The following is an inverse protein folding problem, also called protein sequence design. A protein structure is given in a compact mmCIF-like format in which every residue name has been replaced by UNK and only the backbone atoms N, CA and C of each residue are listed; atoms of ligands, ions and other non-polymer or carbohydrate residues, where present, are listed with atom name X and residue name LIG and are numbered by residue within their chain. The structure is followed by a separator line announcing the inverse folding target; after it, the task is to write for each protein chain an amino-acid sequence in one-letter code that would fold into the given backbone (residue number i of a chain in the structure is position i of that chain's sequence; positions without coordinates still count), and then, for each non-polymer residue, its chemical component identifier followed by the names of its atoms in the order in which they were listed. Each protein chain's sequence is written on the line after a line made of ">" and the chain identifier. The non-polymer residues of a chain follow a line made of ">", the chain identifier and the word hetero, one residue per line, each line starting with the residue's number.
data_IF_496546717648
#
_entry.id   IF_496546717648
#
_cell.length_a   1.000
_cell.length_b   1.000
_cell.length_c   1.000
_cell.angle_alpha   90.00
_cell.angle_beta   90.00
_cell.angle_gamma   90.00
#
_symmetry.space_group_name_H-M   'P 1'
#
loop_
_entity.id
_entity.type
_entity.pdbx_description
1 polymer ?
#
# COMPACT_ATOMS: atom_id res chain seq x y z
N UNK A 1 17.61 9.03 -14.05
CA UNK A 1 17.87 8.05 -13.17
C UNK A 1 17.13 8.76 -11.64
N UNK A 2 16.68 7.74 -11.13
CA UNK A 2 15.93 7.68 -9.79
C UNK A 2 16.09 7.19 -8.40
N UNK A 3 16.43 7.67 -7.55
CA UNK A 3 16.29 6.49 -6.08
C UNK A 3 14.52 6.43 -5.67
N UNK A 4 13.75 4.76 -5.64
CA UNK A 4 13.11 5.06 -5.35
C UNK A 4 13.37 4.39 -3.83
N UNK A 5 12.59 4.62 -2.67
CA UNK A 5 12.22 3.71 -1.03
C UNK A 5 10.99 3.91 -1.13
N UNK A 6 10.62 2.54 -0.70
CA UNK A 6 9.65 1.71 0.28
C UNK A 6 9.50 1.99 1.99
N UNK A 7 9.18 2.48 2.32
CA UNK A 7 9.55 2.53 3.96
C UNK A 7 8.16 1.69 4.72
N UNK A 8 8.02 0.41 4.23
CA UNK A 8 7.33 -0.34 4.79
C UNK A 8 7.72 -0.52 6.78
N UNK A 9 6.95 -0.95 7.14
CA UNK A 9 6.53 -1.63 8.75
C UNK A 9 7.61 -2.47 9.06
N UNK A 10 8.11 -3.61 8.47
CA UNK A 10 9.47 -4.47 8.85
C UNK A 10 10.43 -4.09 8.00
N UNK A 11 10.48 -3.87 6.85
CA UNK A 11 11.51 -3.66 5.64
C UNK A 11 11.81 -2.04 5.21
N UNK A 12 12.58 -1.53 4.84
CA UNK A 12 12.63 -0.83 4.06
C UNK A 12 13.48 -1.27 2.92
N UNK A 13 12.72 -0.93 1.52
CA UNK A 13 13.49 -1.33 0.70
C UNK A 13 14.22 -0.07 -0.74
N UNK A 14 14.97 -0.23 -0.95
CA UNK A 14 15.46 1.18 -2.19
C UNK A 14 15.85 0.26 -2.98
N UNK A 15 15.62 1.30 -4.50
CA UNK A 15 16.30 1.06 -6.04
C UNK A 15 16.61 2.14 -6.17
N UNK A 16 17.50 1.89 -7.31
CA UNK A 16 18.05 2.79 -8.62
C UNK A 16 17.50 2.79 -9.71
N UNK A 17 16.89 2.93 -10.25
CA UNK A 17 16.23 3.09 -11.46
C UNK A 17 16.72 4.34 -12.72
N UNK A 18 17.15 3.91 -13.66
CA UNK A 18 17.06 4.84 -14.73
C UNK A 18 15.99 5.29 -15.59
N UNK A 19 15.96 5.97 -16.04
CA UNK A 19 14.80 7.02 -16.96
C UNK A 19 14.10 6.40 -17.94
N UNK A 20 14.22 4.79 -18.13
CA UNK A 20 12.97 4.06 -19.32
C UNK A 20 12.69 2.84 -18.00
N UNK A 21 12.79 3.08 -17.01
CA UNK A 21 12.49 2.27 -15.44
C UNK A 21 13.27 0.74 -15.30
N UNK A 22 14.49 1.07 -16.00
CA UNK A 22 15.30 -0.44 -15.96
C UNK A 22 15.54 -0.23 -14.47
N UNK A 23 15.60 -1.47 -13.58
CA UNK A 23 16.43 -1.82 -12.62
C UNK A 23 17.65 -1.58 -12.05
N UNK A 24 19.13 -0.86 -11.71
CA UNK A 24 20.55 -1.20 -11.67
C UNK A 24 20.52 -1.45 -10.29
N UNK A 25 20.06 -0.73 -9.25
CA UNK A 25 20.16 -1.70 -7.97
C UNK A 25 18.97 -1.93 -7.12
N UNK A 26 18.82 -3.18 -6.37
CA UNK A 26 17.93 -2.99 -4.96
C UNK A 26 18.68 -3.56 -3.79
N UNK A 27 18.00 -3.11 -2.72
CA UNK A 27 18.40 -2.96 -1.69
C UNK A 27 17.75 -3.41 -0.52
N UNK A 28 17.75 -4.18 0.39
CA UNK A 28 16.48 -4.38 1.60
C UNK A 28 17.24 -4.22 2.94
N UNK A 29 16.55 -3.97 3.60
CA UNK A 29 16.87 -3.97 5.19
C UNK A 29 15.88 -4.14 6.45
N UNK A 30 16.09 -4.10 7.08
CA UNK A 30 15.11 -3.92 8.19
C UNK A 30 14.84 -2.89 8.82
N UNK A 31 13.36 -2.69 8.77
CA UNK A 31 13.00 -1.42 8.92
C UNK A 31 12.46 -1.04 10.54
N UNK A 32 13.68 0.13 11.25
CA UNK A 32 13.77 0.57 12.67
C UNK A 32 12.57 0.71 13.13
N UNK A 33 12.34 0.59 14.29
CA UNK A 33 11.09 1.10 15.19
C UNK A 33 11.30 2.33 15.93
N UNK A 34 11.75 3.08 15.88
CA UNK A 34 12.33 4.70 15.92
C UNK A 34 12.43 5.68 14.54
N UNK A 35 11.86 6.82 15.19
CA UNK A 35 12.07 7.84 14.17
C UNK A 35 13.53 8.41 13.14
N UNK A 36 13.53 8.25 14.24
CA UNK A 36 15.72 9.03 14.68
C UNK A 36 16.44 8.22 13.31
N UNK A 37 16.44 7.26 13.57
CA UNK A 37 17.06 5.17 13.22
C UNK A 37 16.30 5.52 11.67
N UNK A 38 14.98 5.97 11.67
CA UNK A 38 14.59 5.59 10.68
C UNK A 38 15.33 6.71 9.21
N UNK A 39 14.94 8.12 9.74
CA UNK A 39 15.75 9.04 9.24
C UNK A 39 17.35 8.67 8.93
N UNK A 40 18.46 8.55 9.71
CA UNK A 40 19.27 8.06 9.77
C UNK A 40 19.83 6.82 8.38
N UNK A 41 19.28 5.80 8.68
CA UNK A 41 19.12 4.47 7.55
C UNK A 41 19.01 4.83 6.55
N UNK A 42 17.86 5.74 6.38
CA UNK A 42 17.01 6.41 4.97
C UNK A 42 18.67 7.44 4.15
N UNK A 43 18.61 8.47 5.33
CA UNK A 43 19.72 8.92 4.91
C UNK A 43 20.93 8.60 4.24
N UNK A 44 21.43 7.06 4.70
CA UNK A 44 22.39 6.40 4.56
C UNK A 44 22.32 6.00 3.44
N UNK A 45 21.25 5.21 2.93
CA UNK A 45 20.78 4.48 2.09
C UNK A 45 21.06 5.09 0.94
N UNK A 46 20.14 6.36 1.29
CA UNK A 46 20.61 7.38 -0.21
C UNK A 46 22.25 7.86 -0.81
N UNK A 47 23.38 8.25 0.17
CA UNK A 47 24.78 8.85 0.58
C UNK A 47 25.21 7.20 0.07
N UNK A 48 25.18 6.00 0.32
CA UNK A 48 25.89 4.97 -0.13
C UNK A 48 25.40 4.51 -1.69
N UNK A 49 24.31 4.77 -2.33
CA UNK A 49 24.01 4.70 -3.67
C UNK A 49 24.63 5.81 -4.68
N UNK A 50 24.74 6.91 -4.04
CA UNK A 50 25.50 8.14 -4.67
C UNK A 50 27.18 8.46 -4.54
N UNK A 51 27.14 7.43 -3.63
CA UNK A 51 28.61 7.41 -3.50
C UNK A 51 29.06 6.69 -4.28
N UNK A 52 28.43 5.22 -4.89
CA UNK A 52 28.90 4.23 -5.64
C UNK A 52 28.62 4.34 -6.91
N UNK A 53 27.63 5.57 -7.05
CA UNK A 53 27.22 5.91 -8.92
C UNK A 53 28.17 7.70 -9.31
N UNK A 54 29.11 7.58 -7.80
CA UNK A 54 29.35 9.14 -7.82
C UNK A 54 28.61 10.49 -8.97
N UNK A 55 27.24 10.06 -8.44
CA UNK A 55 26.13 11.33 -8.82
C UNK A 55 24.94 11.20 -7.79
N UNK A 56 24.30 12.47 -7.71
CA UNK A 56 23.12 12.49 -7.16
C UNK A 56 22.40 12.50 -7.66
N UNK A 57 21.36 12.11 -7.27
CA UNK A 57 19.49 11.68 -7.51
C UNK A 57 18.82 12.02 -6.89
N UNK A 58 17.33 12.23 -7.98
CA UNK A 58 16.01 12.36 -7.09
C UNK A 58 15.90 11.54 -6.74
N UNK A 59 15.24 11.80 -5.25
CA UNK A 59 15.11 10.74 -4.55
C UNK A 59 13.30 10.59 -4.28
N UNK A 60 12.38 9.82 -4.59
CA UNK A 60 11.58 9.30 -3.79
C UNK A 60 10.98 8.59 -2.84
N UNK A 61 10.18 8.90 -1.86
CA UNK A 61 9.49 7.70 -0.69
C UNK A 61 8.45 7.74 -0.36
N UNK A 62 8.13 6.44 -0.97
CA UNK A 62 6.46 5.98 -0.06
C UNK A 62 6.67 5.12 1.20
N UNK A 63 5.84 5.60 2.27
CA UNK A 63 5.31 5.92 3.94
C UNK A 63 4.26 5.41 4.08
N UNK A 64 4.29 4.73 5.01
CA UNK A 64 2.84 4.05 5.23
C UNK A 64 2.30 5.50 6.12
N UNK A 65 0.79 5.74 6.00
CA UNK A 65 0.13 6.81 7.01
C UNK A 65 0.02 7.96 5.69
N UNK A 66 -0.93 9.04 5.89
CA UNK A 66 -1.01 10.10 5.27
C UNK A 66 -0.25 11.56 5.88
N UNK A 67 -0.02 12.36 4.95
CA UNK A 67 0.91 13.53 4.88
C UNK A 67 -0.29 14.68 4.91
N UNK A 68 -0.44 15.43 6.22
CA UNK A 68 -1.36 16.78 6.14
C UNK A 68 -0.55 17.66 5.67
N UNK A 69 -0.98 18.25 4.36
CA UNK A 69 -1.09 18.96 3.65
C UNK A 69 -0.94 20.32 4.21
N UNK A 70 -1.49 20.85 5.42
CA UNK A 70 -0.89 22.40 6.07
C UNK A 70 -0.38 21.79 7.12
N UNK A 71 0.27 21.01 7.86
CA UNK A 71 1.04 20.69 8.89
C UNK A 71 2.29 19.95 8.61
N UNK A 72 2.28 19.22 7.49
CA UNK A 72 3.28 18.18 7.22
C UNK A 72 3.75 17.32 7.77
N UNK A 73 2.19 16.94 8.80
CA UNK A 73 2.61 15.88 9.59
C UNK A 73 2.05 14.59 9.18
N UNK A 74 2.47 13.23 9.18
CA UNK A 74 2.08 11.95 8.76
C UNK A 74 1.17 11.70 9.83
N UNK A 75 0.55 11.38 9.60
CA UNK A 75 -1.05 10.70 10.29
C UNK A 75 -1.37 9.36 10.00
N UNK A 76 -2.43 8.73 11.10
CA UNK A 76 -2.59 7.35 10.81
C UNK A 76 -1.66 6.55 10.29
N UNK A 77 -0.29 6.22 10.38
CA UNK A 77 0.83 5.17 10.13
C UNK A 77 0.26 4.26 11.27
N UNK A 78 -0.75 3.29 11.39
CA UNK A 78 -0.96 2.08 12.29
C UNK A 78 0.17 1.44 12.47
N UNK A 79 0.63 1.10 11.27
CA UNK A 79 1.64 -0.04 11.41
C UNK A 79 3.07 0.07 12.02
N UNK A 80 3.54 1.44 11.67
CA UNK A 80 4.70 2.38 12.07
C UNK A 80 4.38 3.91 12.72
N UNK A 81 3.55 3.39 13.97
CA UNK A 81 3.54 5.04 15.10
C UNK A 81 4.46 6.01 15.23
N UNK A 82 5.86 5.85 14.96
CA UNK A 82 6.86 6.43 15.30
C UNK A 82 6.69 6.94 14.21
N UNK A 83 5.90 7.29 13.52
CA UNK A 83 6.23 8.41 11.96
C UNK A 83 5.16 9.13 12.34
N UNK A 84 3.88 9.49 13.52
CA UNK A 84 2.63 10.20 13.50
C UNK A 84 3.21 11.09 14.30
N UNK A 85 2.52 12.42 13.54
CA UNK A 85 2.78 13.61 14.00
C UNK A 85 4.42 13.92 13.94
N UNK A 86 5.14 13.62 12.99
CA UNK A 86 6.33 14.14 12.15
C UNK A 86 6.48 14.24 11.21
N UNK A 87 7.64 15.70 10.57
CA UNK A 87 7.28 16.27 9.82
C UNK A 87 8.93 15.07 8.60
N UNK A 88 8.35 14.33 8.20
CA UNK A 88 8.74 13.28 7.56
C UNK A 88 9.81 13.54 6.52
N UNK A 89 8.38 13.94 5.40
CA UNK A 89 9.31 15.18 4.02
C UNK A 89 10.35 15.89 4.41
N UNK A 90 9.92 16.63 5.06
CA UNK A 90 11.02 17.76 5.45
C UNK A 90 12.14 17.44 6.38
N UNK A 91 12.24 16.71 6.86
CA UNK A 91 13.36 15.83 8.27
C UNK A 91 14.30 15.25 7.16
N UNK A 92 14.05 14.17 6.39
CA UNK A 92 14.50 14.22 5.22
C UNK A 92 15.69 14.73 4.36
N UNK A 93 14.79 15.47 3.63
CA UNK A 93 14.68 16.63 2.69
C UNK A 93 15.78 17.70 3.43
N UNK A 94 15.73 18.14 4.98
CA UNK A 94 17.02 18.56 5.58
C UNK A 94 18.22 17.69 5.59
N UNK A 95 18.13 16.72 6.29
CA UNK A 95 19.13 15.37 5.89
C UNK A 95 19.87 14.78 4.81
N UNK A 96 19.29 15.17 3.62
CA UNK A 96 20.01 15.29 2.29
C UNK A 96 20.07 16.61 1.71
N UNK A 97 19.78 17.63 2.31
CA UNK A 97 20.27 19.33 1.81
C UNK A 97 19.54 19.34 0.93
N UNK A 98 18.77 18.68 -0.09
CA UNK A 98 17.52 19.02 -0.84
C UNK A 98 16.08 18.39 -1.25
N UNK A 99 15.30 18.57 -1.86
CA UNK A 99 13.93 18.23 -1.78
C UNK A 99 13.74 16.91 -1.97
N UNK A 100 12.96 16.21 -1.70
CA UNK A 100 12.23 14.93 -1.58
C UNK A 100 11.38 14.59 -1.57
N UNK A 101 10.50 13.86 -2.41
CA UNK A 101 9.05 13.35 -2.86
C UNK A 101 8.41 12.89 -1.74
N UNK A 102 7.62 12.77 -0.90
CA UNK A 102 7.23 11.64 -0.32
C UNK A 102 5.93 11.67 -0.37
N UNK A 103 5.14 10.21 -0.47
CA UNK A 103 4.07 9.95 -0.34
C UNK A 103 3.97 8.88 -0.04
N UNK A 104 2.15 8.48 0.57
CA UNK A 104 1.67 7.57 1.11
C UNK A 104 1.79 6.02 0.12
N UNK A 105 1.76 4.69 0.21
CA UNK A 105 2.45 3.83 -0.18
C UNK A 105 1.02 3.13 -0.98
N UNK A 106 0.32 3.15 -0.59
CA UNK A 106 -1.04 3.37 -2.14
C UNK A 106 -1.59 4.02 -3.13
N UNK A 107 -0.72 5.12 -2.84
CA UNK A 107 -0.59 6.26 -3.73
C UNK A 107 0.16 6.10 -4.70
N UNK A 108 1.52 5.93 -4.47
CA UNK A 108 2.42 5.69 -5.00
C UNK A 108 2.25 4.49 -6.01
N UNK A 109 1.89 3.20 -5.45
CA UNK A 109 1.37 2.03 -6.16
C UNK A 109 0.29 2.29 -7.04
N UNK A 110 -0.86 3.19 -6.69
CA UNK A 110 -1.71 3.70 -7.89
C UNK A 110 -1.10 4.66 -9.23
N UNK A 111 -0.21 5.46 -8.68
CA UNK A 111 0.60 5.98 -9.04
C UNK A 111 1.61 5.49 -10.53
N UNK A 112 2.35 4.46 -9.88
CA UNK A 112 3.09 3.91 -10.60
C UNK A 112 2.43 3.12 -11.84
N UNK A 113 1.24 2.42 -11.25
CA UNK A 113 0.24 1.52 -12.46
C UNK A 113 -0.45 2.44 -13.38
N UNK A 114 -0.69 3.91 -13.09
CA UNK A 114 -1.27 4.39 -13.99
C UNK A 114 -0.16 5.41 -15.17
N UNK A 115 1.43 5.11 -14.32
CA UNK A 115 2.03 6.20 -15.38
C UNK A 115 2.82 5.53 -16.19
N UNK A 116 3.22 4.09 -16.04
CA UNK A 116 4.21 3.21 -17.32
C UNK A 116 3.88 1.65 -16.98
N UNK A 117 2.64 1.21 -15.61
CA UNK A 117 2.18 0.02 -15.51
C UNK A 117 1.38 -0.27 -16.04
N UNK A 118 0.82 -1.38 -15.48
CA UNK A 118 -0.63 -2.15 -16.22
C UNK A 118 -1.66 -1.00 -16.53
N UNK A 119 -2.11 -0.11 -16.09
CA UNK A 119 -3.15 1.25 -16.46
C UNK A 119 -2.45 2.34 -17.09
N UNK A 120 -1.50 2.48 -17.91
CA UNK A 120 -0.75 3.31 -18.19
C UNK A 120 -2.03 4.25 -19.39
N UNK A 121 -2.69 3.52 -19.80
CA UNK A 121 -3.55 3.91 -20.65
C UNK A 121 -4.60 4.67 -20.56
N UNK A 122 -5.30 4.61 -19.05
CA UNK A 122 -6.26 4.99 -18.76
C UNK A 122 -6.47 6.54 -17.70
N UNK A 123 -7.40 7.07 -17.57
CA UNK A 123 -7.19 8.36 -17.46
C UNK A 123 -7.27 8.66 -15.52
N UNK A 124 -8.69 7.63 -15.61
CA UNK A 124 -9.01 7.67 -14.14
C UNK A 124 -8.63 5.75 -13.96
N UNK A 125 -7.67 6.05 -12.52
CA UNK A 125 -7.78 4.82 -12.24
C UNK A 125 -7.62 4.68 -10.92
N UNK A 126 -8.56 3.47 -10.03
CA UNK A 126 -8.18 2.95 -8.72
C UNK A 126 -7.08 1.89 -8.32
N UNK A 127 -5.85 2.34 -7.57
CA UNK A 127 -5.03 1.25 -7.42
C UNK A 127 -5.37 0.51 -5.80
N UNK A 128 -5.73 -0.55 -6.13
CA UNK A 128 -5.85 -1.27 -4.71
C UNK A 128 -4.74 -2.43 -4.04
N UNK A 129 -4.15 -1.97 -2.99
CA UNK A 129 -3.50 -2.98 -2.06
C UNK A 129 -3.90 -3.56 -1.81
N UNK A 130 -4.05 -4.84 -1.32
CA UNK A 130 -4.39 -6.19 -0.51
C UNK A 130 -3.02 -6.80 -0.01
N UNK A 131 -2.85 -6.97 1.45
CA UNK A 131 -1.91 -7.50 1.71
C UNK A 131 -2.12 -7.51 3.49
N UNK A 132 -1.21 -7.52 4.19
CA UNK A 132 -1.91 -7.28 5.67
C UNK A 132 -3.26 -6.64 6.35
N UNK A 133 -3.10 -5.57 5.57
CA UNK A 133 -4.25 -4.48 5.12
C UNK A 133 -4.60 -4.13 4.11
N UNK A 134 -5.35 -3.34 4.19
CA UNK A 134 -6.03 -2.99 2.51
C UNK A 134 -6.25 -1.65 2.51
N UNK A 135 -5.44 -0.76 1.10
CA UNK A 135 -4.63 0.27 1.23
C UNK A 135 -5.51 0.62 -0.32
N UNK A 136 -6.08 1.75 -0.76
CA UNK A 136 -5.92 2.45 -2.36
C UNK A 136 -5.37 3.46 -2.77
N UNK A 137 -5.81 4.15 -3.84
CA UNK A 137 -5.65 5.12 -4.14
C UNK A 137 -6.13 5.56 -5.54
N UNK A 138 -6.15 6.62 -5.84
CA UNK A 138 -7.21 7.17 -6.96
C UNK A 138 -6.09 7.92 -7.92
N UNK A 139 -6.17 7.74 -8.91
CA UNK A 139 -5.31 8.64 -9.61
C UNK A 139 -6.19 9.19 -10.95
N UNK A 140 -5.76 10.31 -11.50
CA UNK A 140 -6.70 11.16 -12.41
C UNK A 140 -5.65 12.07 -13.28
N UNK A 141 -6.21 11.77 -14.62
CA UNK A 141 -4.98 11.83 -15.39
C UNK A 141 -3.71 12.14 -14.53
N UNK A 142 -3.06 11.12 -14.56
CA UNK A 142 -1.65 10.75 -13.71
C UNK A 142 -1.54 11.62 -12.73
N UNK A 143 -2.36 12.06 -12.10
CA UNK A 143 -2.34 12.62 -10.86
C UNK A 143 -2.64 11.95 -9.39
N UNK A 144 -2.01 12.37 -8.91
CA UNK A 144 -3.24 11.50 -7.32
C UNK A 144 -4.19 12.42 -6.77
N UNK A 145 -4.93 11.88 -6.22
CA UNK A 145 -6.29 12.77 -6.53
C UNK A 145 -6.18 13.08 -4.35
N UNK A 146 -6.14 13.77 -3.95
CA UNK A 146 -6.33 14.02 -2.58
C UNK A 146 -7.01 15.07 -2.34
N UNK A 147 -8.00 14.17 -0.98
CA UNK A 147 -9.14 15.30 -0.55
C UNK A 147 -8.67 16.52 0.26
N UNK A 148 -8.91 17.44 0.87
CA UNK A 148 -8.45 17.79 1.70
C UNK A 148 -8.57 17.64 3.02
N UNK A 149 -8.93 16.23 3.63
CA UNK A 149 -9.32 15.39 4.79
C UNK A 149 -8.25 14.23 5.01
N UNK A 150 -7.93 14.49 3.70
CA UNK A 150 -7.09 12.98 3.55
C UNK A 150 -7.70 11.62 3.49
N UNK A 151 -9.03 11.84 3.42
CA UNK A 151 -9.66 10.50 3.23
C UNK A 151 -9.64 9.76 1.94
N UNK A 152 -9.10 10.63 0.73
CA UNK A 152 -9.18 10.23 -0.35
C UNK A 152 -8.45 8.66 -0.61
N UNK A 153 -9.13 7.33 -1.15
CA UNK A 153 -8.20 5.84 -0.84
C UNK A 153 -8.11 5.09 0.33
N UNK A 154 -9.11 5.97 1.24
CA UNK A 154 -9.16 5.12 2.50
C UNK A 154 -10.18 4.56 2.28
N UNK A 155 -10.42 3.79 1.53
CA UNK A 155 -11.57 2.88 1.09
C UNK A 155 -12.08 1.44 2.18
N UNK A 156 -10.76 0.92 2.59
CA UNK A 156 -10.96 -0.07 3.31
C UNK A 156 -11.58 0.07 4.67
N UNK A 157 -11.63 1.41 5.29
CA UNK A 157 -12.36 1.96 6.61
C UNK A 157 -13.94 2.28 6.34
N UNK A 158 -14.75 1.86 4.99
CA UNK A 158 -15.62 1.89 4.72
C UNK A 158 -16.74 0.75 5.56
N UNK A 159 -17.66 1.23 5.75
CA UNK A 159 -18.59 0.14 7.14
C UNK A 159 -19.28 -0.78 5.95
N UNK A 160 -19.44 -1.78 5.66
CA UNK A 160 -19.93 -2.89 5.02
C UNK A 160 -20.71 -3.78 5.91
N UNK A 161 -20.94 -3.97 7.09
CA UNK A 161 -21.42 -5.02 7.67
C UNK A 161 -23.10 -4.18 7.85
N UNK A 162 -23.60 -4.80 8.74
CA UNK A 162 -25.04 -4.52 9.46
C UNK A 162 -24.63 -3.50 10.32
N UNK A 163 -26.02 -2.49 10.29
CA UNK A 163 -25.46 -1.22 11.17
C UNK A 163 -25.11 -1.31 12.33
N UNK A 164 -25.51 -3.10 13.30
CA UNK A 164 -24.65 -3.30 14.27
C UNK A 164 -23.06 -3.61 14.96
N UNK A 165 -22.63 -3.92 13.51
CA UNK A 165 -21.52 -4.05 13.51
C UNK A 165 -20.40 -3.49 12.99
N UNK A 166 -19.66 -3.15 14.08
CA UNK A 166 -18.13 -1.66 13.18
C UNK A 166 -17.21 -2.73 12.79
N UNK A 167 -17.77 -3.54 11.50
CA UNK A 167 -17.13 -4.11 10.68
C UNK A 167 -17.28 -3.36 9.62
N UNK A 168 -15.73 -3.22 8.78
CA UNK A 168 -15.44 -2.23 7.56
C UNK A 168 -14.98 -3.20 6.03
N UNK A 169 -14.56 -2.43 5.38
CA UNK A 169 -13.91 -3.19 3.84
C UNK A 169 -12.90 -4.26 4.51
N UNK A 170 -11.66 -3.73 5.28
CA UNK A 170 -10.99 -3.95 5.95
C UNK A 170 -10.66 -5.49 6.58
N UNK A 171 -11.54 -5.28 6.88
CA UNK A 171 -12.19 -6.68 8.11
C UNK A 171 -12.17 -8.10 7.38
N UNK A 172 -12.71 -7.66 5.96
CA UNK A 172 -13.61 -8.61 5.06
C UNK A 172 -12.93 -9.15 3.89
N UNK A 173 -11.62 -8.14 3.23
CA UNK A 173 -11.55 -8.32 2.26
C UNK A 173 -9.03 -8.48 2.41
N UNK A 174 -8.88 -7.98 3.69
CA UNK A 174 -7.58 -8.45 4.22
C UNK A 174 -6.79 -9.53 4.33
N UNK A 175 -5.82 -9.47 4.47
CA UNK A 175 -4.76 -10.88 4.96
C UNK A 175 -5.64 -10.96 6.62
N UNK A 176 -5.15 -9.98 7.05
CA UNK A 176 -5.41 -10.10 8.22
C UNK A 176 -6.98 -10.16 9.02
N UNK A 177 -7.51 -9.80 8.14
CA UNK A 177 -8.87 -10.10 8.53
C UNK A 177 -9.65 -11.34 8.03
N UNK A 178 -9.15 -11.93 6.98
CA UNK A 178 -9.47 -13.39 6.74
C UNK A 178 -8.93 -14.09 7.61
N UNK A 179 -7.88 -14.54 8.35
CA UNK A 179 -7.30 -15.06 9.46
C UNK A 179 -8.16 -14.97 10.85
N UNK A 180 -8.76 -13.54 10.97
CA UNK A 180 -9.02 -13.52 12.33
C UNK A 180 -11.10 -13.98 11.98
N UNK A 181 -11.47 -14.03 10.75
CA UNK A 181 -12.77 -14.65 10.30
C UNK A 181 -12.56 -16.49 10.44
N UNK A 182 -11.64 -16.54 9.79
CA UNK A 182 -11.39 -18.40 9.67
C UNK A 182 -10.69 -18.81 11.23
N UNK A 183 -10.28 -17.83 12.22
CA UNK A 183 -10.21 -18.06 13.82
C UNK A 183 -11.49 -18.21 14.54
N UNK A 184 -12.23 -17.30 14.63
CA UNK A 184 -13.60 -16.37 15.15
C UNK A 184 -14.28 -17.70 14.50
N UNK A 185 -14.37 -18.49 13.41
CA UNK A 185 -15.19 -19.78 13.32
C UNK A 185 -14.93 -20.82 13.29
N UNK A 186 -14.21 -21.27 13.32
CA UNK A 186 -12.94 -22.71 13.10
C UNK A 186 -12.09 -23.09 14.57
N UNK A 187 -11.94 -21.38 15.47
CA UNK A 187 -11.09 -21.92 16.28
C UNK A 187 -9.67 -22.33 16.29
N UNK A 188 -9.49 -22.06 14.70
CA UNK A 188 -7.94 -22.81 14.41
C UNK A 188 -6.80 -21.31 13.90
N UNK A 189 -5.79 -21.59 13.97
CA UNK A 189 -5.14 -20.14 13.19
C UNK A 189 -4.34 -21.09 11.61
N UNK A 190 -4.96 -20.15 10.88
CA UNK A 190 -4.50 -20.28 9.49
C UNK A 190 -4.14 -18.95 8.99
N UNK A 191 -2.95 -18.60 8.43
CA UNK A 191 -2.63 -17.78 7.50
C UNK A 191 -3.65 -16.92 6.17
N UNK A 192 -3.64 -16.44 5.79
CA UNK A 192 -4.70 -16.01 4.37
C UNK A 192 -4.19 -16.83 3.62
N UNK A 193 -2.87 -17.31 3.19
CA UNK A 193 -1.83 -17.92 1.83
C UNK A 193 -2.64 -19.23 2.27
N UNK A 194 -2.92 -19.78 3.27
CA UNK A 194 -2.93 -21.35 3.72
C UNK A 194 -4.60 -21.72 3.91
N UNK A 195 -5.22 -20.76 3.91
CA UNK A 195 -6.81 -20.50 3.58
C UNK A 195 -7.30 -20.51 2.41
N UNK A 196 -6.09 -19.87 1.21
CA UNK A 196 -6.39 -20.17 0.01
C UNK A 196 -5.59 -21.13 -0.84
N UNK A 197 -5.17 -21.24 -0.24
CA UNK A 197 -4.50 -22.62 -0.56
C UNK A 197 -5.33 -23.87 -0.74
N UNK A 198 -5.64 -24.28 0.88
CA UNK A 198 -6.73 -25.37 1.61
C UNK A 198 -7.65 -25.05 0.61
N UNK A 199 -8.46 -23.84 0.44
CA UNK A 199 -9.55 -23.66 -0.53
C UNK A 199 -9.27 -24.38 -1.82
N UNK A 200 -8.53 -24.03 -2.66
CA UNK A 200 -7.38 -24.74 -3.66
C UNK A 200 -8.14 -26.71 -3.78
N UNK A 201 -7.72 -26.83 -2.39
CA UNK A 201 -8.13 -28.39 -1.88
C UNK A 201 -8.87 -28.85 -1.42
N UNK A 202 -10.09 -28.10 -1.60
CA UNK A 202 -11.85 -28.42 -1.56
C UNK A 202 -11.92 -28.45 -0.19
N UNK A 203 -10.70 -28.04 0.95
CA UNK A 203 -11.60 -27.85 2.27
C UNK A 203 -12.55 -26.72 2.69
N UNK A 204 -13.78 -27.24 2.95
CA UNK A 204 -15.06 -26.73 2.75
C UNK A 204 -15.13 -25.43 3.80
N UNK A 205 -14.14 -25.52 5.06
CA UNK A 205 -14.06 -24.74 5.72
C UNK A 205 -13.92 -23.18 5.37
N UNK A 206 -12.33 -23.49 4.99
CA UNK A 206 -11.84 -22.59 3.70
C UNK A 206 -12.69 -22.09 2.81
N UNK A 207 -13.43 -23.18 1.96
CA UNK A 207 -14.13 -22.84 1.12
C UNK A 207 -15.39 -21.63 1.27
N UNK A 208 -15.89 -21.71 2.19
CA UNK A 208 -16.71 -20.76 2.95
C UNK A 208 -16.28 -19.88 3.18
N UNK A 209 -14.62 -19.26 3.65
CA UNK A 209 -14.04 -18.37 3.88
C UNK A 209 -13.49 -17.23 2.64
N UNK A 210 -13.02 -18.07 1.72
CA UNK A 210 -12.94 -18.02 0.25
C UNK A 210 -14.45 -17.36 -0.55
N UNK A 211 -15.29 -17.85 -0.69
CA UNK A 211 -16.46 -17.61 -0.91
C UNK A 211 -17.63 -16.11 -0.18
N UNK A 212 -17.16 -16.07 1.07
CA UNK A 212 -17.51 -14.50 2.10
C UNK A 212 -16.67 -14.01 1.53
N UNK A 213 -15.31 -13.85 1.22
CA UNK A 213 -14.46 -12.94 0.83
C UNK A 213 -14.74 -12.51 -0.61
N UNK A 214 -14.74 -13.44 -2.05
CA UNK A 214 -15.12 -12.83 -2.67
C UNK A 214 -16.65 -11.82 -3.11
N UNK A 215 -17.51 -12.54 -2.41
CA UNK A 215 -18.51 -11.83 -2.26
C UNK A 215 -18.38 -10.34 -1.51
N UNK A 216 -17.87 -10.13 -0.32
CA UNK A 216 -17.36 -9.07 0.21
C UNK A 216 -16.38 -7.59 -0.95
N UNK A 217 -15.44 -8.67 -1.28
CA UNK A 217 -14.68 -7.63 -2.73
C UNK A 217 -15.45 -7.41 -3.67
N UNK A 218 -16.32 -8.40 -4.45
CA UNK A 218 -17.75 -7.59 -5.27
C UNK A 218 -18.43 -6.57 -5.11
N UNK A 219 -18.47 -6.56 -3.49
CA UNK A 219 -19.58 -5.26 -2.69
C UNK A 219 -19.04 -4.44 -2.69
N UNK A 220 -17.66 -4.14 -2.18
CA UNK A 220 -16.41 -3.52 -1.85
C UNK A 220 -16.27 -2.74 -3.22
N UNK A 221 -16.18 -3.43 -4.51
CA UNK A 221 -15.77 -2.97 -5.55
C UNK A 221 -17.10 -2.21 -6.16
N UNK A 222 -18.36 -3.04 -5.93
CA UNK A 222 -19.34 -1.85 -6.57
C UNK A 222 -19.36 -0.57 -5.81
N UNK A 223 -19.31 -0.22 -4.91
CA UNK A 223 -19.00 1.24 -3.84
C UNK A 223 -18.14 2.23 -4.74
N UNK A 224 -16.86 1.72 -5.20
CA UNK A 224 -16.19 2.62 -5.67
C UNK A 224 -16.40 2.78 -7.01
N UNK A 225 -16.97 1.67 -7.98
CA UNK A 225 -17.66 2.16 -9.29
C UNK A 225 -18.87 2.79 -8.95
N UNK A 226 -19.84 2.88 -8.69
CA UNK A 226 -20.68 3.49 -8.45
C UNK A 226 -20.39 5.01 -7.52
N UNK A 227 -19.34 5.15 -7.13
CA UNK A 227 -18.90 6.39 -7.02
C UNK A 227 -18.15 7.31 -7.68
N UNK A 228 -16.81 6.81 -7.87
CA UNK A 228 -16.32 7.13 -8.92
C UNK A 228 -16.31 6.78 -10.66
N UNK A 229 -16.86 5.58 -10.78
CA UNK A 229 -16.72 5.21 -12.75
C UNK A 229 -15.09 5.08 -13.20
N UNK A 230 -14.37 4.47 -12.21
CA UNK A 230 -12.72 4.31 -13.05
C UNK A 230 -12.28 3.26 -14.09
N UNK A 231 -12.08 3.85 -15.04
CA UNK A 231 -11.69 3.43 -16.49
C UNK A 231 -10.68 1.69 -15.85
N UNK A 232 -10.30 1.95 -14.94
CA UNK A 232 -9.19 0.87 -14.66
C UNK A 232 -9.28 0.60 -13.32
N UNK A 233 -9.56 -0.68 -12.50
CA UNK A 233 -9.03 -1.05 -11.10
C UNK A 233 -7.56 -1.74 -11.32
N UNK A 234 -6.57 -1.62 -10.25
CA UNK A 234 -5.36 -2.46 -10.69
C UNK A 234 -4.87 -2.94 -9.03
N UNK A 235 -4.58 -4.26 -9.22
CA UNK A 235 -4.60 -5.10 -7.77
C UNK A 235 -3.25 -5.15 -7.71
N UNK A 236 -2.86 -4.67 -6.03
CA UNK A 236 -1.20 -5.16 -5.96
C UNK A 236 -1.29 -5.66 -4.47
N UNK A 237 -0.10 -6.02 -4.12
CA UNK A 237 -0.02 -6.36 -2.76
C UNK A 237 -0.10 -8.16 -2.51
N UNK A 238 0.87 -8.82 -1.73
CA UNK A 238 0.73 -10.39 -1.22
C UNK A 238 -0.43 -10.87 -1.80
N UNK A 239 -1.84 -10.40 -1.35
CA UNK A 239 -3.23 -10.92 -1.66
C UNK A 239 -3.60 -11.15 -2.81
N UNK A 240 -3.05 -10.29 -3.85
CA UNK A 240 -3.60 -10.15 -4.98
C UNK A 240 -3.11 -11.39 -5.94
N UNK A 241 -2.16 -12.12 -5.46
CA UNK A 241 -1.59 -13.04 -6.10
C UNK A 241 -2.63 -14.51 -6.26
N UNK A 242 -3.08 -14.22 -5.00
CA UNK A 242 -4.59 -15.22 -4.76
C UNK A 242 -6.08 -15.00 -5.80
N UNK A 243 -6.07 -13.80 -6.01
CA UNK A 243 -7.49 -13.50 -6.83
C UNK A 243 -7.17 -13.93 -8.69
N UNK A 244 -5.79 -13.97 -8.84
CA UNK A 244 -5.87 -14.66 -10.42
C UNK A 244 -6.42 -16.10 -10.11
N UNK A 245 -6.60 -16.89 -9.02
CA UNK A 245 -7.04 -18.17 -8.81
C UNK A 245 -8.65 -18.43 -8.81
N UNK A 246 -9.39 -16.70 -8.86
CA UNK A 246 -10.83 -16.52 -8.29
C UNK A 246 -11.30 -16.82 -9.92
N UNK A 247 -11.02 -16.65 -11.24
CA UNK A 247 -11.96 -16.18 -12.41
C UNK A 247 -12.09 -17.54 -12.69
N UNK A 248 -12.55 -18.34 -12.32
CA UNK A 248 -12.93 -20.08 -12.48
C UNK A 248 -14.39 -20.28 -11.29
#
# INVERSE_FOLDING_TARGET
>A
MQIGIDLGATKIESVLLENDGHELLRNRIDSPKDYKTTIDDITNIVKKIEKKFNKSFNVGICHPGSTNLETGFIQNSFNSPWLNNKTFSKDISKSLNRDVYCENDANCFALSEAFDGSAKNFKTVFGIILGSGCGGGFIINKKILIGPNLFTGEWGHIPIGTPDSKSNIEEYISGKGLERQYYSKFKENLTAKEIFENSRNNLKDCNKIVDDFKNNLGRSLSLIINVIDPNAIVFGGGLSNELESLDE
#
